data_IF_057961718467
#
_entry.id   IF_057961718467
#
_cell.length_a   1.000
_cell.length_b   1.000
_cell.length_c   1.000
_cell.angle_alpha   90.00
_cell.angle_beta   90.00
_cell.angle_gamma   90.00
#
_symmetry.space_group_name_H-M   'P 1'
#
loop_
_entity.id
_entity.type
_entity.pdbx_description
1 polymer ?
#
# COMPACT_ATOMS: atom_id res chain seq x y z
N UNK A 1 19.29 22.59 -11.04
CA UNK A 1 17.26 22.76 -10.64
C UNK A 1 17.03 23.34 -12.19
N UNK A 2 16.16 22.41 -12.66
CA UNK A 2 15.46 22.38 -13.84
C UNK A 2 13.65 22.93 -14.24
N UNK A 3 13.85 24.00 -14.44
CA UNK A 3 12.14 24.67 -14.25
C UNK A 3 11.24 23.50 -15.13
N UNK A 4 10.48 22.79 -14.35
CA UNK A 4 9.36 21.97 -14.36
C UNK A 4 8.27 22.57 -13.92
N UNK A 5 8.61 23.92 -13.84
CA UNK A 5 6.87 24.40 -12.78
C UNK A 5 5.71 25.00 -14.13
N UNK A 6 6.23 25.07 -15.17
CA UNK A 6 5.30 25.70 -16.18
C UNK A 6 4.54 24.57 -17.07
N UNK A 7 5.00 23.53 -17.46
CA UNK A 7 5.01 22.50 -18.57
C UNK A 7 3.90 21.44 -17.47
N UNK A 8 3.49 21.18 -16.40
CA UNK A 8 3.63 20.02 -15.89
C UNK A 8 1.72 20.18 -16.28
N UNK A 9 1.07 20.96 -15.63
CA UNK A 9 0.03 21.32 -15.93
C UNK A 9 -1.02 20.58 -17.14
N UNK A 10 -0.41 21.18 -18.16
CA UNK A 10 -0.81 20.92 -19.37
C UNK A 10 -0.60 19.21 -19.95
N UNK A 11 1.13 18.40 -19.16
CA UNK A 11 1.11 17.79 -19.90
C UNK A 11 0.49 15.98 -18.80
N UNK A 12 -0.47 16.71 -17.50
CA UNK A 12 -1.25 15.76 -17.13
C UNK A 12 -2.35 15.66 -17.71
N UNK A 13 -3.07 16.41 -18.60
CA UNK A 13 -4.28 16.20 -19.08
C UNK A 13 -4.28 15.66 -20.22
N UNK A 14 -3.14 15.27 -20.88
CA UNK A 14 -2.55 14.54 -22.50
C UNK A 14 -2.86 12.88 -21.88
N UNK A 15 -2.17 12.34 -20.89
CA UNK A 15 -2.45 11.00 -20.16
C UNK A 15 -3.42 10.60 -20.74
N UNK A 16 -4.63 11.27 -19.86
CA UNK A 16 -5.64 10.80 -19.26
C UNK A 16 -6.60 11.31 -20.91
N UNK A 17 -6.20 11.68 -21.99
CA UNK A 17 -7.17 12.12 -23.49
C UNK A 17 -7.26 10.64 -23.84
N UNK A 18 -8.18 10.66 -24.83
CA UNK A 18 -8.95 9.95 -26.07
C UNK A 18 -7.14 9.31 -26.24
N UNK A 19 -6.29 10.02 -27.17
CA UNK A 19 -4.93 9.47 -27.29
C UNK A 19 -4.12 9.65 -26.34
N UNK A 20 -4.12 9.68 -25.40
CA UNK A 20 -2.98 9.90 -24.13
C UNK A 20 -2.73 8.69 -24.14
N UNK A 21 -1.68 8.46 -22.87
CA UNK A 21 -0.81 6.94 -22.66
C UNK A 21 -2.17 5.99 -22.15
N UNK A 22 -2.85 6.58 -21.34
CA UNK A 22 -3.87 5.78 -20.91
C UNK A 22 -4.79 4.92 -21.72
N UNK A 23 -5.46 5.68 -22.57
CA UNK A 23 -6.11 4.95 -23.79
C UNK A 23 -5.04 4.04 -24.48
N UNK A 24 -3.86 4.10 -25.17
CA UNK A 24 -3.09 3.04 -25.17
C UNK A 24 -2.44 2.02 -24.96
N UNK A 25 -2.33 2.13 -23.60
CA UNK A 25 -2.16 0.92 -22.31
C UNK A 25 -2.82 0.49 -21.55
N UNK A 26 -4.22 0.69 -21.93
CA UNK A 26 -5.01 0.48 -20.93
C UNK A 26 -6.10 -0.05 -21.58
N UNK A 27 -6.57 -1.60 -22.11
CA UNK A 27 -7.95 -1.86 -22.84
C UNK A 27 -9.44 -1.00 -22.40
N UNK A 28 -10.34 -1.02 -23.38
CA UNK A 28 -11.42 -0.14 -23.35
C UNK A 28 -11.32 1.68 -21.66
N UNK A 29 -10.08 2.49 -21.81
CA UNK A 29 -10.12 3.26 -21.46
C UNK A 29 -11.13 4.10 -22.18
N UNK A 30 -11.88 4.23 -21.65
CA UNK A 30 -12.70 5.91 -21.86
C UNK A 30 -12.37 7.23 -20.86
N UNK A 31 -12.03 7.84 -21.46
CA UNK A 31 -11.57 9.62 -20.69
C UNK A 31 -12.97 10.07 -20.72
N UNK A 32 -13.06 10.68 -19.41
CA UNK A 32 -14.11 11.26 -18.83
C UNK A 32 -13.62 12.98 -18.48
N UNK A 33 -14.79 13.65 -18.98
CA UNK A 33 -14.24 14.93 -18.72
C UNK A 33 -14.17 15.06 -17.32
N UNK A 34 -15.02 15.50 -16.21
CA UNK A 34 -14.57 14.70 -15.04
C UNK A 34 -13.44 14.62 -14.61
N UNK A 35 -13.07 13.69 -15.11
CA UNK A 35 -11.36 12.35 -14.48
C UNK A 35 -10.46 13.78 -15.12
N UNK A 36 -10.29 14.31 -16.05
CA UNK A 36 -9.38 15.18 -16.78
C UNK A 36 -9.23 16.29 -16.06
N UNK A 37 -10.92 17.42 -15.33
CA UNK A 37 -10.41 17.59 -14.73
C UNK A 37 -9.85 17.75 -13.50
N UNK A 38 -10.37 16.68 -12.16
CA UNK A 38 -9.48 16.20 -11.14
C UNK A 38 -8.19 16.09 -11.70
N UNK A 39 -7.91 15.63 -12.54
CA UNK A 39 -6.32 15.53 -12.89
C UNK A 39 -5.58 16.50 -12.82
N UNK A 40 -6.57 17.53 -13.78
CA UNK A 40 -5.48 19.02 -13.82
C UNK A 40 -5.35 19.53 -11.99
N UNK A 41 -6.90 19.83 -11.48
CA UNK A 41 -6.80 19.88 -10.25
C UNK A 41 -6.00 19.49 -9.24
N UNK A 42 -5.65 18.41 -9.42
CA UNK A 42 -4.42 17.89 -8.80
C UNK A 42 -3.16 17.84 -8.91
N UNK A 43 -3.13 18.25 -10.02
CA UNK A 43 -1.64 18.44 -11.18
C UNK A 43 -1.23 20.15 -10.25
N UNK A 44 -2.30 20.75 -10.53
CA UNK A 44 -2.13 22.07 -9.66
C UNK A 44 -1.91 22.69 -8.05
N UNK A 45 -3.07 21.42 -7.78
CA UNK A 45 -2.41 21.34 -6.21
C UNK A 45 -1.12 21.29 -5.79
N UNK A 46 -0.38 19.56 -6.38
CA UNK A 46 0.99 19.80 -5.93
C UNK A 46 2.05 20.41 -6.33
N UNK A 47 1.44 21.22 -7.62
CA UNK A 47 2.57 22.31 -7.89
C UNK A 47 2.36 23.90 -7.16
N UNK A 48 1.25 23.95 -6.82
CA UNK A 48 0.93 24.94 -5.61
C UNK A 48 1.62 24.60 -4.39
N UNK A 49 1.90 23.50 -4.14
CA UNK A 49 1.72 22.69 -2.30
C UNK A 49 0.80 22.77 -1.46
N UNK A 50 -0.57 23.12 -2.44
CA UNK A 50 -2.07 23.37 -1.82
C UNK A 50 -2.99 22.14 -1.18
N UNK A 51 -3.66 22.67 -0.70
CA UNK A 51 -4.87 21.19 -0.24
C UNK A 51 -5.71 21.70 -1.30
N UNK A 52 -5.58 20.24 -1.87
CA UNK A 52 -7.25 20.10 -2.98
C UNK A 52 -8.17 18.85 -1.73
N UNK A 53 -9.67 19.26 -2.06
CA UNK A 53 -10.83 18.66 -1.31
C UNK A 53 -11.45 18.79 -2.56
N UNK A 54 -11.37 17.01 -3.10
CA UNK A 54 -12.20 17.11 -4.17
C UNK A 54 -13.32 15.90 -3.93
N UNK A 55 -14.60 16.25 -4.12
CA UNK A 55 -15.82 14.87 -4.62
C UNK A 55 -16.33 14.49 -5.71
N UNK A 56 -16.46 12.77 -6.10
CA UNK A 56 -16.47 12.27 -7.24
C UNK A 56 -17.06 10.99 -6.56
N UNK A 57 -18.66 11.27 -7.83
CA UNK A 57 -19.27 10.03 -7.52
C UNK A 57 -18.55 8.39 -7.51
N UNK A 58 -19.22 7.23 -7.12
CA UNK A 58 -18.10 6.14 -8.10
C UNK A 58 -18.26 5.98 -9.30
N UNK A 59 -17.13 4.81 -9.62
CA UNK A 59 -17.00 4.76 -11.00
C UNK A 59 -16.35 6.11 -12.18
N UNK A 60 -16.60 6.93 -11.41
CA UNK A 60 -15.82 7.98 -12.18
C UNK A 60 -14.55 8.29 -12.57
N UNK A 61 -13.77 7.42 -12.09
CA UNK A 61 -12.50 7.07 -12.06
C UNK A 61 -10.87 7.73 -11.72
N UNK A 62 -11.71 8.17 -10.36
CA UNK A 62 -10.57 9.12 -9.36
C UNK A 62 -9.43 8.09 -9.21
N UNK A 63 -9.45 7.18 -9.26
CA UNK A 63 -8.20 6.62 -9.06
C UNK A 63 -7.11 7.19 -9.94
N UNK A 64 -7.41 6.83 -11.22
CA UNK A 64 -6.45 7.36 -12.20
C UNK A 64 -6.43 8.99 -12.34
N UNK A 65 -7.01 9.43 -12.33
CA UNK A 65 -7.14 11.03 -12.03
C UNK A 65 -6.25 11.21 -11.18
N UNK A 66 -6.30 10.97 -9.87
CA UNK A 66 -5.38 11.64 -8.53
C UNK A 66 -4.08 10.51 -9.15
N UNK A 67 -4.32 9.32 -9.31
CA UNK A 67 -2.48 8.86 -10.01
C UNK A 67 -1.78 9.26 -10.67
N UNK A 68 -2.23 9.63 -11.46
CA UNK A 68 -1.22 10.34 -13.20
C UNK A 68 -0.89 11.43 -12.89
N UNK A 69 -1.10 13.15 -12.42
CA UNK A 69 -0.15 13.59 -11.66
C UNK A 69 0.90 12.84 -10.50
N UNK A 70 0.28 12.51 -9.79
CA UNK A 70 1.58 12.04 -8.87
C UNK A 70 2.32 11.22 -9.09
N UNK A 71 2.31 9.80 -10.28
CA UNK A 71 3.27 9.68 -10.65
C UNK A 71 3.97 10.38 -12.34
N UNK A 72 3.90 11.14 -12.15
CA UNK A 72 3.87 12.04 -13.30
C UNK A 72 5.07 13.69 -12.06
N UNK A 73 4.69 13.64 -11.49
CA UNK A 73 5.37 14.37 -10.58
C UNK A 73 6.82 14.43 -10.23
N UNK A 74 7.41 13.01 -10.21
CA UNK A 74 8.47 12.18 -9.50
C UNK A 74 8.78 12.40 -8.60
N UNK A 75 7.89 13.23 -7.48
CA UNK A 75 8.39 12.98 -5.78
C UNK A 75 7.89 12.12 -5.44
N UNK A 76 8.12 12.26 -3.85
CA UNK A 76 7.59 10.97 -2.81
C UNK A 76 6.08 11.14 -2.80
N UNK A 77 5.62 10.24 -3.25
CA UNK A 77 3.74 10.28 -2.85
C UNK A 77 3.49 9.29 -1.83
N UNK A 78 3.04 9.53 -0.49
CA UNK A 78 1.55 8.96 0.12
C UNK A 78 0.61 8.51 -0.36
N UNK A 79 0.37 7.81 -0.71
CA UNK A 79 -1.54 7.12 -1.11
C UNK A 79 -2.27 6.14 0.21
N UNK A 80 -3.43 7.24 0.46
CA UNK A 80 -3.47 6.59 1.61
C UNK A 80 -4.85 6.58 1.51
N UNK A 81 -5.42 5.15 1.82
CA UNK A 81 -6.54 4.72 2.04
C UNK A 81 -7.30 4.43 2.98
N UNK A 82 -8.71 3.75 3.15
CA UNK A 82 -9.83 3.87 4.29
C UNK A 82 -9.89 2.08 4.50
N UNK A 83 -9.89 1.33 3.59
CA UNK A 83 -10.11 0.04 3.28
C UNK A 83 -8.68 -0.79 3.09
N UNK A 84 -8.60 -2.49 3.45
CA UNK A 84 -7.14 -3.20 2.72
C UNK A 84 -7.47 -3.52 1.63
N UNK A 85 -8.88 -3.78 1.12
CA UNK A 85 -9.09 -4.09 -0.25
C UNK A 85 -8.90 -3.09 -1.42
N UNK A 86 -9.22 -1.70 -0.92
CA UNK A 86 -8.51 -0.83 -1.65
C UNK A 86 -7.32 -0.56 -1.82
N UNK A 87 -6.25 -0.78 -0.77
CA UNK A 87 -5.18 -0.81 -0.48
C UNK A 87 -4.30 -1.82 -1.33
N UNK A 88 -5.08 -2.60 -1.22
CA UNK A 88 -4.17 -3.98 -2.11
C UNK A 88 -4.98 -3.83 -3.39
N UNK A 89 -6.08 -3.27 -3.72
CA UNK A 89 -6.14 -3.04 -4.90
C UNK A 89 -5.09 -1.93 -6.01
N UNK A 90 -5.40 -0.66 -5.09
CA UNK A 90 -4.13 -0.01 -5.51
C UNK A 90 -2.87 0.08 -5.85
N UNK A 91 -2.49 -1.56 -4.81
CA UNK A 91 -1.00 -1.71 -5.29
C UNK A 91 -0.65 -2.58 -6.01
N UNK A 92 -1.69 -3.82 -6.20
CA UNK A 92 -1.43 -4.96 -6.57
C UNK A 92 -2.01 -4.54 -8.63
N UNK A 93 -2.76 -3.20 -8.41
CA UNK A 93 -3.79 -3.19 -9.93
C UNK A 93 -2.93 -2.03 -10.52
N UNK A 94 -3.88 -1.09 -9.75
CA UNK A 94 -4.29 0.43 -10.65
C UNK A 94 -3.38 0.70 -10.43
N UNK A 95 -1.62 1.11 -9.22
CA UNK A 95 -0.47 1.84 -9.96
C UNK A 95 0.21 1.20 -10.40
N UNK A 96 0.65 -0.50 -10.50
CA UNK A 96 1.35 -0.99 -11.61
C UNK A 96 0.97 -0.67 -13.36
N UNK A 97 -0.93 -0.73 -13.65
CA UNK A 97 -1.58 -0.50 -14.79
C UNK A 97 -0.64 1.27 -15.23
N UNK A 98 -1.21 2.16 -14.03
CA UNK A 98 -0.97 3.23 -14.62
C UNK A 98 0.46 3.55 -14.92
N UNK A 99 1.17 2.91 -13.73
CA UNK A 99 2.85 3.37 -14.05
C UNK A 99 3.18 2.71 -15.34
N UNK A 100 2.78 1.42 -16.04
CA UNK A 100 3.23 0.53 -17.13
C UNK A 100 2.25 1.83 -18.04
N UNK A 101 1.44 2.30 -18.36
CA UNK A 101 0.98 3.16 -19.52
C UNK A 101 1.50 4.52 -19.35
N UNK A 102 1.98 5.17 -18.18
CA UNK A 102 2.77 6.50 -18.45
C UNK A 102 4.32 5.68 -18.63
N UNK A 103 4.84 5.04 -18.80
CA UNK A 103 6.04 4.50 -19.08
C UNK A 103 7.13 5.30 -17.64
N UNK A 104 6.87 5.24 -16.61
CA UNK A 104 7.42 5.86 -15.70
C UNK A 104 8.31 4.98 -14.42
N UNK A 105 9.61 5.12 -14.36
CA UNK A 105 10.51 4.30 -13.92
C UNK A 105 10.18 4.64 -12.31
N UNK A 106 9.47 4.77 -11.60
CA UNK A 106 8.79 4.64 -9.58
C UNK A 106 8.93 3.47 -9.21
N UNK A 107 9.12 3.55 -7.82
CA UNK A 107 9.30 2.47 -7.12
C UNK A 107 7.81 2.35 -6.56
N UNK A 108 6.92 1.53 -6.05
CA UNK A 108 6.03 1.36 -5.40
C UNK A 108 6.05 0.34 -4.08
N UNK A 109 5.90 0.81 -2.77
CA UNK A 109 5.82 0.28 -1.45
C UNK A 109 4.69 0.15 -0.95
N UNK A 110 4.23 -1.15 -0.13
CA UNK A 110 3.39 -0.91 0.73
C UNK A 110 3.89 -0.89 2.21
N UNK A 111 2.64 -0.46 2.90
CA UNK A 111 2.90 -0.61 4.39
C UNK A 111 1.62 -0.50 4.69
N UNK A 112 1.73 -1.89 5.75
CA UNK A 112 0.11 -2.20 6.45
C UNK A 112 1.03 -2.26 7.82
N UNK A 113 -0.43 -1.63 8.78
CA UNK A 113 -0.10 -1.96 10.23
C UNK A 113 0.54 -2.94 10.69
N UNK A 114 1.29 -3.24 11.88
CA UNK A 114 2.08 -4.04 12.75
C UNK A 114 1.63 -5.21 12.69
N UNK A 115 0.44 -5.47 13.51
CA UNK A 115 -1.25 -6.85 13.30
C UNK A 115 -0.88 -7.13 11.97
N UNK A 116 -0.79 -6.82 11.14
CA UNK A 116 -0.57 -7.33 9.51
C UNK A 116 0.67 -8.56 9.33
N UNK A 117 1.43 -7.80 9.72
CA UNK A 117 2.53 -9.07 9.46
C UNK A 117 3.12 -10.08 11.09
N UNK A 118 3.43 -10.73 10.61
CA UNK A 118 4.09 -12.24 11.38
C UNK A 118 4.91 -11.76 12.04
N UNK A 119 5.25 -11.78 13.79
CA UNK A 119 6.47 -11.53 14.68
C UNK A 119 7.35 -12.55 14.69
N UNK A 120 8.14 -12.91 14.18
CA UNK A 120 9.20 -14.35 14.74
C UNK A 120 9.67 -14.16 16.44
N UNK A 121 9.75 -13.17 16.79
CA UNK A 121 9.40 -13.05 18.10
C UNK A 121 8.24 -13.94 18.85
N UNK A 122 6.97 -13.34 18.49
CA UNK A 122 6.20 -13.71 18.90
C UNK A 122 5.36 -15.14 18.48
N UNK A 123 6.19 -15.38 17.22
CA UNK A 123 5.50 -17.05 16.82
C UNK A 123 6.11 -18.23 17.98
N UNK A 124 7.74 -17.83 18.12
CA UNK A 124 8.76 -18.40 19.21
C UNK A 124 8.10 -18.73 20.30
N UNK A 125 7.82 -17.54 20.85
CA UNK A 125 7.24 -17.32 21.94
C UNK A 125 6.18 -18.27 22.07
N UNK A 126 5.08 -17.87 21.44
CA UNK A 126 3.64 -18.81 21.33
C UNK A 126 4.04 -20.46 21.15
N UNK A 127 4.89 -20.72 20.53
CA UNK A 127 5.66 -22.26 19.95
C UNK A 127 5.82 -22.62 21.43
N UNK A 128 7.01 -22.02 21.97
CA UNK A 128 7.77 -22.52 23.45
C UNK A 128 6.58 -22.46 24.44
N UNK A 129 5.35 -21.56 24.44
CA UNK A 129 4.20 -21.94 25.41
C UNK A 129 3.93 -23.02 25.52
N UNK A 130 3.54 -23.20 24.53
CA UNK A 130 2.20 -24.38 24.06
C UNK A 130 0.70 -24.25 24.29
N UNK A 131 0.78 -22.91 24.68
CA UNK A 131 -0.82 -22.22 25.76
C UNK A 131 -1.65 -21.80 24.77
N UNK A 132 -2.71 -22.90 23.83
CA UNK A 132 -3.42 -22.14 22.45
C UNK A 132 -4.77 -22.71 23.40
N UNK A 133 -5.70 -21.96 22.63
CA UNK A 133 -7.00 -21.69 23.67
C UNK A 133 -7.88 -22.92 22.70
N UNK A 134 -7.79 -22.95 21.26
CA UNK A 134 -8.60 -23.76 20.68
C UNK A 134 -7.55 -24.51 19.85
N UNK A 135 -8.51 -26.16 19.96
CA UNK A 135 -7.88 -27.22 19.24
C UNK A 135 -7.20 -27.01 17.98
N UNK A 136 -8.47 -26.22 17.17
CA UNK A 136 -7.64 -25.47 15.49
C UNK A 136 -6.24 -24.53 15.55
N UNK A 137 -6.27 -23.80 16.48
CA UNK A 137 -4.77 -23.05 16.76
C UNK A 137 -3.69 -23.65 16.40
N UNK A 138 -4.00 -25.43 16.78
CA UNK A 138 -2.61 -26.17 16.99
C UNK A 138 -2.13 -26.02 15.15
N UNK A 139 -3.05 -26.42 14.17
CA UNK A 139 -3.07 -26.81 13.35
C UNK A 139 -2.40 -25.69 12.78
N UNK A 140 -3.24 -24.36 12.87
CA UNK A 140 -3.34 -22.75 12.15
C UNK A 140 -1.80 -22.51 12.29
N UNK A 141 -1.22 -23.05 13.95
CA UNK A 141 0.83 -22.93 14.15
C UNK A 141 1.24 -23.33 13.45
N UNK A 142 1.41 -24.63 12.72
CA UNK A 142 1.58 -24.90 12.01
C UNK A 142 1.94 -24.59 10.77
N UNK A 143 0.57 -24.32 9.88
CA UNK A 143 0.43 -23.41 8.64
C UNK A 143 1.17 -21.99 8.86
N UNK A 144 1.14 -21.00 9.87
CA UNK A 144 1.86 -19.84 9.91
C UNK A 144 3.57 -20.46 10.47
N UNK A 145 4.34 -21.23 10.79
CA UNK A 145 5.43 -21.73 10.75
C UNK A 145 6.11 -22.12 9.83
N UNK A 146 5.37 -22.37 8.76
CA UNK A 146 6.02 -22.90 7.62
C UNK A 146 5.95 -21.75 7.21
N UNK A 147 4.93 -20.72 7.29
CA UNK A 147 4.59 -19.99 6.12
C UNK A 147 5.84 -18.92 6.54
N UNK A 148 5.79 -18.54 7.85
CA UNK A 148 7.44 -18.05 8.67
C UNK A 148 8.98 -18.50 7.56
N UNK A 149 8.94 -19.53 7.08
CA UNK A 149 9.94 -20.20 6.29
C UNK A 149 9.89 -19.46 5.05
N UNK A 150 9.32 -19.26 4.24
CA UNK A 150 8.88 -19.19 2.89
C UNK A 150 8.41 -17.74 2.44
N UNK A 151 7.88 -17.14 3.48
CA UNK A 151 7.93 -15.29 3.00
C UNK A 151 8.35 -14.76 2.69
N UNK A 152 8.48 -14.06 2.07
CA UNK A 152 9.02 -12.48 2.06
C UNK A 152 8.83 -11.38 2.63
N UNK A 153 7.59 -11.19 2.94
CA UNK A 153 7.05 -10.04 3.40
C UNK A 153 6.00 -10.39 4.90
N UNK A 154 6.03 -11.74 4.60
CA UNK A 154 5.17 -12.02 6.74
C UNK A 154 4.05 -11.30 6.57
N UNK A 155 3.49 -11.30 5.23
CA UNK A 155 1.95 -10.41 5.11
C UNK A 155 0.98 -11.86 5.86
N UNK A 156 -0.07 -11.59 6.62
CA UNK A 156 -0.81 -12.07 7.11
C UNK A 156 -2.01 -13.33 5.68
N UNK A 157 -1.96 -12.04 5.20
CA UNK A 157 -3.35 -11.97 3.78
C UNK A 157 -2.52 -12.92 2.69
N UNK A 158 -1.44 -12.89 2.76
CA UNK A 158 -0.74 -14.40 2.00
C UNK A 158 -0.85 -15.75 2.54
N UNK A 159 -1.44 -16.16 3.56
CA UNK A 159 -1.73 -17.48 4.27
C UNK A 159 -3.41 -17.62 3.72
N UNK A 160 -3.66 -17.84 2.76
CA UNK A 160 -5.19 -17.94 2.67
C UNK A 160 -5.60 -19.30 3.81
N UNK A 161 -4.47 -20.13 4.08
CA UNK A 161 -5.07 -21.48 4.84
C UNK A 161 -5.43 -20.74 6.29
N UNK A 162 -5.08 -19.98 6.68
CA UNK A 162 -5.30 -19.33 8.12
C UNK A 162 -6.11 -18.22 7.87
N UNK A 163 -7.51 -18.23 8.41
CA UNK A 163 -8.48 -17.14 8.38
C UNK A 163 -8.07 -15.68 8.96
N UNK A 164 -8.00 -14.70 8.30
CA UNK A 164 -7.57 -12.75 8.92
C UNK A 164 -7.88 -13.25 10.23
N UNK A 165 -9.24 -13.30 10.37
CA UNK A 165 -10.10 -13.04 11.77
C UNK A 165 -9.60 -14.32 12.68
N UNK A 166 -9.09 -15.39 12.61
CA UNK A 166 -8.46 -16.57 13.48
C UNK A 166 -7.91 -15.41 14.44
N UNK A 167 -8.02 -15.79 16.19
CA UNK A 167 -7.73 -15.25 16.99
C UNK A 167 -5.77 -16.04 17.25
N UNK A 168 -5.33 -16.71 16.70
CA UNK A 168 -4.27 -17.22 16.87
C UNK A 168 -2.96 -16.13 16.28
N UNK A 169 -3.46 -14.95 15.35
CA UNK A 169 -3.05 -14.12 14.73
C UNK A 169 -2.40 -12.62 15.56
N UNK A 170 -3.22 -12.84 16.92
CA UNK A 170 -3.06 -12.33 17.97
C UNK A 170 -1.79 -12.85 18.75
N UNK A 171 -1.50 -13.97 18.57
CA UNK A 171 -0.55 -14.67 19.32
C UNK A 171 0.95 -14.56 18.86
N UNK A 172 0.88 -14.81 17.51
CA UNK A 172 2.18 -14.41 16.36
C UNK A 172 2.02 -13.11 15.74
N UNK A 173 1.47 -11.69 15.98
CA UNK A 173 1.87 -11.06 15.44
C UNK A 173 2.00 -9.43 16.53
N UNK A 174 2.78 -8.60 16.17
CA UNK A 174 2.86 -7.50 16.93
C UNK A 174 1.91 -6.65 17.20
N UNK A 175 1.97 -5.73 18.19
CA UNK A 175 1.23 -4.56 18.34
C UNK A 175 2.39 -3.25 18.98
N UNK A 176 1.88 -1.96 18.88
CA UNK A 176 2.66 -1.22 19.66
C UNK A 176 3.60 -1.10 20.81
N UNK A 177 2.65 -1.91 21.73
CA UNK A 177 3.12 -1.37 23.18
C UNK A 177 3.90 -3.54 23.30
N UNK A 178 3.51 -4.31 22.29
CA UNK A 178 4.18 -5.65 22.97
C UNK A 178 5.61 -5.76 21.99
N UNK A 179 5.85 -4.79 20.88
CA UNK A 179 7.24 -4.85 20.64
C UNK A 179 7.95 -4.37 21.07
N UNK A 180 9.66 -5.19 20.81
CA UNK A 180 11.01 -4.70 21.79
C UNK A 180 11.63 -3.50 20.93
N UNK A 181 10.98 -3.02 19.42
CA UNK A 181 11.63 -2.49 18.86
C UNK A 181 13.32 -2.98 18.29
N UNK A 182 14.12 -2.23 18.67
CA UNK A 182 16.03 -2.52 18.00
C UNK A 182 16.31 -3.88 19.82
N UNK A 183 15.77 -3.62 20.19
CA UNK A 183 16.47 -4.79 21.36
C UNK A 183 15.74 -6.46 21.11
N UNK A 184 14.73 -6.21 19.87
CA UNK A 184 14.73 -7.85 19.42
C UNK A 184 15.39 -8.32 18.98
N UNK A 185 15.76 -9.95 19.77
CA UNK A 185 17.06 -10.78 18.85
C UNK A 185 16.07 -11.26 17.37
N UNK A 186 15.03 -11.06 17.34
CA UNK A 186 14.49 -10.71 15.19
C UNK A 186 14.38 -9.59 14.74
N UNK A 187 15.24 -8.60 15.17
CA UNK A 187 15.35 -7.23 14.36
C UNK A 187 15.90 -6.93 12.84
N UNK A 188 16.72 -7.82 12.83
CA UNK A 188 17.33 -8.00 11.74
C UNK A 188 16.30 -8.86 10.38
N UNK A 189 15.71 -9.89 10.65
CA UNK A 189 14.85 -10.02 10.22
C UNK A 189 13.58 -9.94 10.20
N UNK A 190 13.17 -9.02 11.26
CA UNK A 190 11.70 -8.26 11.50
C UNK A 190 10.87 -7.64 9.88
N UNK A 191 9.71 -8.50 9.33
CA UNK A 191 9.18 -8.04 8.32
C UNK A 191 8.42 -6.52 8.20
N UNK A 192 8.36 -5.92 9.93
CA UNK A 192 7.72 -4.96 9.65
C UNK A 192 8.71 -4.28 9.32
N UNK A 193 10.11 -3.73 10.30
CA UNK A 193 10.91 -3.23 9.57
C UNK A 193 11.58 -3.15 8.25
N UNK A 194 10.94 -4.02 7.60
CA UNK A 194 12.00 -4.48 6.19
C UNK A 194 10.70 -3.52 5.55
N UNK A 195 9.19 -4.02 5.82
CA UNK A 195 8.84 -3.32 4.88
C UNK A 195 8.22 -1.65 5.24
N UNK A 196 9.15 -1.43 6.23
CA UNK A 196 9.27 0.34 6.61
C UNK A 196 10.62 0.89 5.99
N UNK A 197 11.39 -0.04 5.62
CA UNK A 197 12.39 0.33 4.59
C UNK A 197 12.27 0.60 3.66
N UNK A 198 11.56 -0.24 2.82
CA UNK A 198 11.19 -0.44 1.44
C UNK A 198 10.46 0.81 1.49
N UNK A 199 9.11 0.87 1.62
CA UNK A 199 8.89 2.21 1.87
C UNK A 199 9.31 3.27 2.29
N UNK A 200 10.52 3.96 3.03
CA UNK A 200 11.24 5.03 3.09
C UNK A 200 11.86 4.94 1.77
N UNK A 201 12.56 3.75 0.88
CA UNK A 201 13.41 3.43 0.02
C UNK A 201 12.32 4.09 -1.55
N UNK A 202 10.62 3.75 -1.55
CA UNK A 202 9.83 3.61 -2.47
C UNK A 202 9.97 5.17 -2.80
N UNK A 203 9.45 5.71 -4.20
CA UNK A 203 8.65 6.59 -4.58
C UNK A 203 7.40 6.79 -4.41
N UNK A 204 6.52 5.67 -4.35
CA UNK A 204 5.40 5.70 -4.05
C UNK A 204 4.81 5.19 -2.76
N UNK A 205 4.22 5.42 -1.52
CA UNK A 205 3.90 4.40 -0.68
C UNK A 205 2.09 4.26 -0.62
N UNK A 206 1.62 2.45 -0.83
CA UNK A 206 0.52 3.02 -0.52
C UNK A 206 0.19 2.69 1.12
N UNK A 207 -0.56 3.05 1.69
CA UNK A 207 -0.96 3.34 3.44
C UNK A 207 -2.77 3.07 3.98
N UNK A 208 -2.60 2.40 4.65
CA UNK A 208 -4.49 2.52 4.95
C UNK A 208 -4.05 3.30 6.43
N UNK A 209 -5.19 4.39 6.18
CA UNK A 209 -5.23 5.42 6.92
C UNK A 209 -5.91 5.19 8.90
N UNK A 210 -6.44 3.75 8.53
CA UNK A 210 -7.15 3.36 9.94
C UNK A 210 -6.20 2.47 10.89
N UNK A 211 -4.63 2.24 10.15
CA UNK A 211 -4.12 1.78 11.12
C UNK A 211 -3.68 3.04 12.75
N UNK A 212 -3.92 3.73 12.35
CA UNK A 212 -3.57 5.05 13.29
C UNK A 212 -4.84 5.00 14.58
N UNK A 213 -6.07 4.60 14.01
CA UNK A 213 -7.26 5.08 14.87
C UNK A 213 -7.73 4.12 15.92
N UNK A 214 -6.99 2.85 15.77
CA UNK A 214 -7.21 1.79 16.73
C UNK A 214 -6.57 2.16 18.23
N UNK A 215 -5.92 3.33 18.84
CA UNK A 215 -5.00 3.57 19.52
C UNK A 215 -5.21 4.92 20.08
N UNK A 216 -6.31 5.66 20.00
CA UNK A 216 -6.65 7.08 20.71
C UNK A 216 -7.53 6.62 21.54
#
# INVERSE_FOLDING_TARGET
IRDVAVTGVQTCALPISDRGALARGIDDFRPRQSQTDMARAVADAIARRATLLAEAGTGTGKTFAYLVPALLWGGKVIVSTGTKNLQDQLFLRDIPVVRKALNVPVTIALLKGRANYLCHFHLDRTQQNGRLTAREDVGYLREIARFAKTTSTGDKSELSRVPESALIWNLVTSTRDNCLGAECAHYQDCFVMRARKEAQQADVVVVNHQIGRAHV
#
